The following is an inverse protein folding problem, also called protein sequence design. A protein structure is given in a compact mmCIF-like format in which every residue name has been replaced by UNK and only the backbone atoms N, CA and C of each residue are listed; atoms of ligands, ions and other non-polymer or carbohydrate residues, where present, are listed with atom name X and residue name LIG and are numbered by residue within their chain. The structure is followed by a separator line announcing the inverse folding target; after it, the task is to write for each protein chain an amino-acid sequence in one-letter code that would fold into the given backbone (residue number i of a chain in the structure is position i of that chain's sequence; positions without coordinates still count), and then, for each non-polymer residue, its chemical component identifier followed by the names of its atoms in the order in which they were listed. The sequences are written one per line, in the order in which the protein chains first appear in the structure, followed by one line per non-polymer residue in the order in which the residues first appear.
data_IF_123247989782
#
_entry.id   IF_123247989782
#
_cell.length_a   1.000
_cell.length_b   1.000
_cell.length_c   1.000
_cell.angle_alpha   90.00
_cell.angle_beta   90.00
_cell.angle_gamma   90.00
#
_symmetry.space_group_name_H-M   'P 1'
#
loop_
_entity.id
_entity.type
_entity.pdbx_description
1 polymer ?
#
# COMPACT_ATOMS: atom_id res chain seq x y z
N UNK A 1 -20.89 -9.65 15.16
CA UNK A 1 -21.48 -8.46 15.27
C UNK A 1 -22.79 -8.52 15.74
N UNK A 2 -23.42 -8.62 14.62
CA UNK A 2 -25.55 -8.52 15.11
C UNK A 2 -25.72 -9.40 16.11
N UNK A 3 -25.45 -10.89 16.52
CA UNK A 3 -26.22 -11.35 17.83
C UNK A 3 -25.08 -10.92 18.50
N UNK A 4 -23.96 -10.53 18.99
CA UNK A 4 -23.25 -10.29 20.19
C UNK A 4 -23.87 -8.59 19.98
N UNK A 5 -24.52 -7.65 19.21
CA UNK A 5 -25.19 -6.69 20.29
C UNK A 5 -26.54 -6.96 20.39
N UNK A 6 -27.50 -7.99 20.43
CA UNK A 6 -28.31 -8.55 20.25
C UNK A 6 -28.54 -9.35 22.28
N UNK A 7 -26.93 -9.68 22.41
CA UNK A 7 -26.96 -10.08 23.58
C UNK A 7 -26.51 -8.94 24.93
N UNK A 8 -26.33 -7.99 24.07
CA UNK A 8 -25.89 -6.63 25.15
C UNK A 8 -27.20 -5.88 25.32
N UNK A 9 -27.85 -5.94 24.38
CA UNK A 9 -29.33 -5.11 24.28
C UNK A 9 -30.23 -5.84 25.30
N UNK A 10 -30.05 -6.92 25.55
CA UNK A 10 -30.61 -8.08 26.72
C UNK A 10 -31.63 -8.44 25.85
N UNK A 11 -31.31 -8.20 24.31
CA UNK A 11 -33.06 -8.96 23.38
C UNK A 11 -32.60 -10.42 23.51
N UNK A 12 -31.77 -11.34 23.42
CA UNK A 12 -31.45 -12.80 23.32
C UNK A 12 -30.69 -12.88 24.54
N UNK A 13 -30.81 -14.46 25.15
CA UNK A 13 -29.69 -14.60 26.30
C UNK A 13 -28.47 -14.82 25.72
N UNK A 14 -28.41 -15.25 24.69
CA UNK A 14 -26.49 -15.98 24.15
C UNK A 14 -26.41 -15.59 22.45
N UNK A 15 -25.97 -15.55 22.02
CA UNK A 15 -25.54 -15.35 20.39
C UNK A 15 -25.79 -17.38 20.08
N UNK A 16 -26.52 -17.01 18.91
CA UNK A 16 -26.73 -18.34 17.99
C UNK A 16 -25.18 -18.80 17.24
N UNK A 17 -24.65 -17.85 17.30
CA UNK A 17 -23.00 -18.66 16.62
C UNK A 17 -22.48 -18.26 17.75
N UNK A 18 -22.30 -18.73 18.81
CA UNK A 18 -21.08 -18.83 19.89
C UNK A 18 -20.50 -19.93 19.94
N UNK A 19 -21.41 -21.12 19.25
CA UNK A 19 -20.33 -22.62 18.90
C UNK A 19 -20.54 -23.02 17.73
N UNK A 20 -20.71 -22.44 17.06
CA UNK A 20 -20.51 -21.74 15.19
C UNK A 20 -19.20 -21.67 15.08
N UNK A 21 -18.15 -22.80 14.96
CA UNK A 21 -16.44 -22.61 14.62
C UNK A 21 -16.27 -21.32 13.36
N UNK A 22 -15.72 -20.15 13.55
CA UNK A 22 -15.29 -19.35 12.27
C UNK A 22 -14.71 -19.95 11.48
N UNK A 23 -14.95 -19.77 10.39
CA UNK A 23 -14.35 -20.45 8.89
C UNK A 23 -13.34 -20.60 9.04
N UNK A 24 -12.43 -22.13 8.82
CA UNK A 24 -11.09 -21.94 8.87
C UNK A 24 -10.08 -21.28 8.20
N UNK A 25 -9.62 -20.16 9.03
CA UNK A 25 -8.27 -19.12 7.90
C UNK A 25 -7.62 -19.85 7.55
N UNK A 26 -7.16 -20.14 6.32
CA UNK A 26 -6.14 -20.88 5.72
C UNK A 26 -5.40 -19.86 5.67
N UNK A 27 -4.30 -20.39 6.57
CA UNK A 27 -2.95 -19.60 7.11
C UNK A 27 -2.32 -19.33 5.66
N UNK A 28 -2.78 -18.02 4.62
CA UNK A 28 -2.00 -18.10 3.37
C UNK A 28 -0.40 -17.15 3.67
N UNK A 29 0.06 -18.11 3.69
CA UNK A 29 1.69 -17.42 3.94
C UNK A 29 1.80 -16.16 3.37
N UNK A 30 2.41 -15.39 4.03
CA UNK A 30 2.22 -14.06 3.90
C UNK A 30 4.00 -13.73 2.80
N UNK A 31 3.52 -13.63 1.43
CA UNK A 31 5.05 -13.74 1.04
C UNK A 31 5.05 -12.20 0.48
N UNK A 32 6.16 -12.04 0.45
CA UNK A 32 6.77 -10.39 -0.28
C UNK A 32 6.89 -10.86 -1.96
N UNK A 33 7.23 -9.71 -2.20
CA UNK A 33 7.93 -9.92 -3.93
C UNK A 33 9.44 -10.41 -4.01
N UNK A 34 9.74 -10.91 -4.54
CA UNK A 34 10.87 -11.58 -4.93
C UNK A 34 11.51 -10.94 -6.05
N UNK A 35 12.71 -10.37 -6.31
CA UNK A 35 13.22 -9.24 -7.08
C UNK A 35 12.55 -9.46 -8.28
N UNK A 36 12.64 -10.55 -8.63
CA UNK A 36 12.61 -10.78 -10.24
C UNK A 36 11.07 -10.58 -10.13
N UNK A 37 10.03 -11.17 -9.76
CA UNK A 37 8.51 -10.90 -10.07
C UNK A 37 8.10 -9.36 -9.94
N UNK A 38 9.04 -8.69 -8.94
CA UNK A 38 8.81 -7.11 -8.89
C UNK A 38 9.02 -6.44 -10.46
N UNK A 39 10.27 -6.83 -10.64
CA UNK A 39 11.18 -6.28 -11.70
C UNK A 39 10.06 -6.59 -13.04
N UNK A 40 10.10 -7.95 -13.24
CA UNK A 40 8.46 -8.30 -14.34
C UNK A 40 7.02 -7.58 -14.07
N UNK A 41 6.85 -7.19 -13.02
CA UNK A 41 5.27 -5.89 -12.31
C UNK A 41 5.98 -5.00 -13.16
N UNK A 42 6.96 -4.31 -12.81
CA UNK A 42 7.15 -2.85 -13.29
C UNK A 42 7.48 -2.40 -14.53
N UNK A 43 8.44 -3.62 -15.46
CA UNK A 43 8.48 -3.86 -16.65
C UNK A 43 7.11 -3.89 -17.32
N UNK A 44 6.56 -4.92 -17.20
CA UNK A 44 5.13 -4.47 -18.00
C UNK A 44 4.20 -3.44 -17.87
N UNK A 45 4.20 -3.01 -16.66
CA UNK A 45 3.07 -2.08 -16.26
C UNK A 45 4.32 -0.55 -17.03
N UNK A 46 5.43 -0.56 -17.36
CA UNK A 46 5.96 0.28 -17.91
C UNK A 46 5.20 0.44 -19.53
N UNK A 47 5.44 -0.88 -19.88
CA UNK A 47 5.04 -0.86 -21.01
C UNK A 47 3.61 -0.89 -21.53
N UNK A 48 2.81 -0.88 -20.83
CA UNK A 48 1.04 -1.01 -20.77
C UNK A 48 0.82 0.17 -20.69
N UNK A 49 0.82 1.14 -19.25
CA UNK A 49 0.40 2.08 -18.66
C UNK A 49 1.52 2.91 -17.86
N UNK A 50 2.41 3.83 -18.33
CA UNK A 50 3.28 4.54 -17.91
C UNK A 50 3.19 5.34 -16.62
N UNK A 51 1.77 5.99 -16.38
CA UNK A 51 1.21 6.44 -15.12
C UNK A 51 1.30 5.34 -13.83
N UNK A 52 0.97 3.90 -14.63
CA UNK A 52 0.56 2.71 -13.40
C UNK A 52 1.64 2.29 -13.23
N UNK A 53 2.86 2.55 -14.13
CA UNK A 53 4.59 2.06 -13.70
C UNK A 53 4.95 3.00 -12.32
N UNK A 54 4.58 4.57 -12.56
CA UNK A 54 5.02 5.06 -11.82
C UNK A 54 4.49 5.71 -10.55
N UNK A 55 3.39 5.22 -10.68
CA UNK A 55 2.50 4.54 -9.15
C UNK A 55 3.38 3.10 -8.40
N UNK A 56 3.63 2.31 -9.05
CA UNK A 56 4.18 0.72 -8.50
C UNK A 56 5.53 0.98 -8.20
N UNK A 57 6.30 1.83 -9.02
CA UNK A 57 7.83 2.54 -8.31
C UNK A 57 7.58 3.14 -7.00
N UNK A 58 6.94 4.54 -7.40
CA UNK A 58 6.50 4.94 -5.95
C UNK A 58 6.21 4.41 -4.84
N UNK A 59 4.86 3.17 -5.03
CA UNK A 59 4.54 2.02 -3.61
C UNK A 59 5.88 1.16 -3.44
N UNK A 60 6.80 1.12 -4.25
CA UNK A 60 7.84 -0.12 -3.71
C UNK A 60 9.04 1.00 -2.93
N UNK A 61 8.88 1.99 -3.50
CA UNK A 61 10.02 3.27 -2.94
C UNK A 61 9.41 3.52 -1.53
N UNK A 62 8.48 3.67 -1.12
CA UNK A 62 7.45 4.28 0.09
C UNK A 62 6.94 3.75 0.73
N UNK A 63 6.17 2.06 -0.12
CA UNK A 63 5.79 1.48 1.38
C UNK A 63 4.23 1.80 1.49
N UNK A 64 3.90 3.13 0.90
CA UNK A 64 2.18 3.69 1.25
C UNK A 64 0.84 2.52 0.50
N UNK A 65 0.11 3.31 1.27
CA UNK A 65 -1.18 2.71 1.12
C UNK A 65 -1.33 3.00 0.11
N UNK A 66 -2.06 1.92 -0.79
CA UNK A 66 -2.45 2.90 -2.47
C UNK A 66 -3.41 4.03 -2.59
N UNK A 67 -4.18 3.95 -1.38
CA UNK A 67 -5.43 4.86 -1.22
C UNK A 67 -5.38 5.88 -0.71
N UNK A 68 -3.91 5.88 0.09
CA UNK A 68 -3.15 7.18 0.30
C UNK A 68 -2.21 7.72 -0.55
N UNK A 69 -1.56 7.40 -1.65
CA UNK A 69 -0.99 7.78 -2.52
C UNK A 69 -2.06 8.48 -3.71
N UNK A 70 -2.76 7.50 -4.12
CA UNK A 70 -4.14 7.63 -4.91
C UNK A 70 -4.87 9.36 -4.40
N UNK A 71 -4.31 9.83 -3.47
CA UNK A 71 -4.95 11.06 -3.11
C UNK A 71 -4.05 12.49 -2.63
N UNK A 72 -2.51 11.95 -3.62
CA UNK A 72 -1.65 13.19 -3.22
C UNK A 72 -1.73 13.84 -4.59
N UNK A 73 -1.74 15.10 -3.94
CA UNK A 73 -1.50 16.15 -5.12
C UNK A 73 -0.36 16.31 -5.32
N UNK A 74 0.14 17.62 -6.18
CA UNK A 74 1.55 18.22 -6.52
C UNK A 74 1.98 18.92 -4.91
N UNK A 75 0.79 19.95 -4.63
CA UNK A 75 1.23 20.50 -3.19
C UNK A 75 1.95 19.49 -2.10
N UNK A 76 1.71 18.06 -1.94
CA UNK A 76 2.13 17.11 -0.84
C UNK A 76 3.71 17.38 -1.12
N UNK A 77 4.26 17.19 -2.59
CA UNK A 77 5.56 17.32 -2.32
C UNK A 77 7.11 18.64 -1.71
N UNK A 78 6.95 18.49 -0.64
CA UNK A 78 7.89 20.23 -0.48
C UNK A 78 9.25 19.55 -0.43
N UNK A 79 9.64 19.62 -1.68
CA UNK A 79 10.91 18.99 -2.49
C UNK A 79 12.20 19.76 -1.60
N UNK A 80 12.14 21.29 -0.69
CA UNK A 80 12.64 22.37 -0.38
C UNK A 80 13.08 21.41 1.05
N UNK A 81 12.17 20.79 1.71
CA UNK A 81 12.35 20.71 3.04
C UNK A 81 12.14 19.12 3.21
N UNK A 82 12.33 18.23 2.35
CA UNK A 82 12.79 16.64 1.64
C UNK A 82 12.32 15.92 2.52
N UNK A 83 10.32 16.05 2.26
CA UNK A 83 9.62 15.40 2.70
C UNK A 83 8.30 15.40 1.83
N UNK A 84 7.10 14.63 1.93
CA UNK A 84 5.93 14.30 1.27
C UNK A 84 5.02 14.29 2.53
N UNK A 85 4.01 15.45 2.16
CA UNK A 85 2.82 15.89 3.03
C UNK A 85 2.04 15.04 3.01
N UNK A 86 1.22 13.66 3.91
CA UNK A 86 0.49 13.11 3.55
C UNK A 86 -0.83 13.16 4.81
N UNK A 87 -1.90 13.33 4.09
CA UNK A 87 -3.29 13.11 4.81
C UNK A 87 -3.66 12.18 5.02
N UNK A 88 -2.98 11.22 6.07
CA UNK A 88 -3.88 9.77 5.90
C UNK A 88 -5.14 9.62 5.90
N UNK A 89 -5.79 9.05 4.97
CA UNK A 89 -7.66 8.90 4.77
C UNK A 89 -8.15 8.30 6.15
N UNK A 90 -7.24 7.33 6.84
CA UNK A 90 -8.13 6.59 7.32
C UNK A 90 -8.03 7.06 9.27
N UNK A 91 -7.24 8.42 9.29
CA UNK A 91 -6.83 9.00 10.44
C UNK A 91 -7.07 10.74 10.54
N UNK A 92 -6.71 10.81 9.51
CA UNK A 92 -6.88 12.58 8.97
C UNK A 92 -6.02 13.21 10.18
N UNK A 93 -4.85 12.80 10.05
CA UNK A 93 -3.62 13.24 10.49
C UNK A 93 -2.72 13.26 10.00
N UNK A 94 -2.11 14.52 9.95
CA UNK A 94 -0.98 14.85 9.23
C UNK A 94 0.24 14.20 9.30
N UNK A 95 0.45 13.37 8.36
CA UNK A 95 2.13 13.01 8.44
C UNK A 95 3.05 12.86 7.20
N UNK A 96 4.13 12.92 7.83
CA UNK A 96 5.59 13.39 6.99
C UNK A 96 6.14 11.61 6.61
N UNK A 97 6.58 11.76 5.21
CA UNK A 97 7.72 10.43 4.60
C UNK A 97 8.49 11.40 3.88
N UNK A 98 9.51 11.26 4.71
CA UNK A 98 10.99 11.61 4.13
C UNK A 98 11.52 11.47 2.64
N UNK A 99 11.74 12.34 1.89
CA UNK A 99 12.29 11.77 0.23
C UNK A 99 13.79 11.61 0.72
N UNK A 100 14.21 10.64 0.76
CA UNK A 100 15.50 9.98 0.96
C UNK A 100 16.10 9.94 -0.42
N UNK A 101 17.19 10.06 -0.81
CA UNK A 101 18.10 9.90 -1.96
C UNK A 101 17.03 9.49 -3.03
N UNK A 102 17.28 8.05 -3.29
CA UNK A 102 16.55 7.38 -4.74
C UNK A 102 15.47 7.79 -4.73
N UNK A 103 14.40 8.00 -3.62
CA UNK A 103 13.23 8.50 -4.03
C UNK A 103 13.00 10.07 -4.80
N UNK A 104 14.02 10.02 -4.25
CA UNK A 104 14.18 12.35 -4.75
C UNK A 104 14.46 12.23 -6.37
N UNK A 105 15.43 11.51 -6.77
CA UNK A 105 15.66 11.00 -7.89
C UNK A 105 15.02 10.68 -8.61
N UNK A 106 14.06 9.57 -8.45
CA UNK A 106 12.92 9.17 -9.03
C UNK A 106 11.63 10.18 -9.00
N UNK A 107 11.70 11.18 -8.02
CA UNK A 107 10.37 11.94 -8.35
C UNK A 107 11.29 13.10 -9.37
N UNK A 108 12.23 13.37 -9.34
CA UNK A 108 12.67 14.83 -10.24
C UNK A 108 12.69 13.80 -11.59
N UNK A 109 13.28 12.57 -12.10
CA UNK A 109 13.44 12.15 -13.46
C UNK A 109 12.09 11.61 -13.67
N UNK A 110 11.23 10.90 -12.90
CA UNK A 110 10.28 10.03 -13.56
C UNK A 110 8.78 11.18 -12.95
N UNK A 111 8.60 11.53 -12.27
CA UNK A 111 7.22 11.99 -11.47
C UNK A 111 7.13 13.64 -12.23
N UNK A 112 8.42 14.61 -12.84
CA UNK A 112 8.47 15.47 -12.98
C UNK A 112 6.68 16.09 -14.06
N UNK A 113 6.77 15.74 -14.78
CA UNK A 113 5.06 15.94 -15.44
C UNK A 113 3.83 15.93 -14.24
N UNK A 114 3.95 14.94 -13.62
CA UNK A 114 2.67 14.85 -12.64
C UNK A 114 2.81 15.10 -11.15
N UNK A 115 4.08 16.44 -10.99
CA UNK A 115 4.30 17.47 -10.33
C UNK A 115 3.96 18.69 -10.37
N UNK A 116 3.74 18.75 -11.97
CA UNK A 116 3.93 20.08 -13.09
C UNK A 116 1.62 20.54 -13.10
N UNK A 117 1.15 19.39 -12.81
CA UNK A 117 -0.26 19.71 -12.69
C UNK A 117 -0.82 20.31 -11.69
N UNK A 118 -2.02 21.23 -11.62
CA UNK A 118 -2.59 22.05 -11.08
C UNK A 118 -2.18 21.35 -9.21
N UNK A 119 -2.30 22.26 -8.47
CA UNK A 119 -1.36 22.23 -7.21
C UNK A 119 -2.57 20.98 -6.36
N UNK A 120 -3.87 21.45 -6.52
CA UNK A 120 -5.00 20.45 -6.21
C UNK A 120 -5.38 19.56 -6.63
N UNK A 121 -4.77 19.12 -8.08
CA UNK A 121 -5.36 18.11 -8.61
C UNK A 121 -4.57 16.62 -8.40
N UNK A 122 -5.37 15.80 -8.11
CA UNK A 122 -4.88 14.42 -8.08
C UNK A 122 -3.12 13.97 -8.90
N UNK A 123 -1.93 13.76 -8.61
CA UNK A 123 -1.18 13.67 -9.51
C UNK A 123 -1.81 11.62 -10.26
N UNK A 124 -2.60 11.07 -9.55
CA UNK A 124 -2.84 9.64 -9.85
C UNK A 124 -4.15 9.78 -10.23
N UNK A 125 -4.34 10.60 -10.89
CA UNK A 125 -6.16 10.80 -11.46
C UNK A 125 -6.66 9.96 -12.48
N UNK A 126 -7.62 9.58 -12.11
CA UNK A 126 -8.10 8.26 -13.23
C UNK A 126 -7.88 7.21 -12.46
N UNK A 127 -6.97 6.60 -12.15
CA UNK A 127 -7.03 5.43 -10.65
C UNK A 127 -8.02 5.22 -9.95
N UNK A 128 -8.41 4.46 -9.13
CA UNK A 128 -9.18 3.86 -8.42
C UNK A 128 -8.55 2.53 -7.85
N UNK A 129 -8.69 2.28 -6.34
CA UNK A 129 -8.18 1.25 -5.89
C UNK A 129 -8.84 -0.41 -6.63
N UNK A 130 -9.78 0.03 -7.03
CA UNK A 130 -10.44 -0.98 -7.28
C UNK A 130 -10.24 -1.30 -8.97
N UNK A 131 -9.93 -0.57 -9.72
CA UNK A 131 -9.03 -0.58 -11.35
C UNK A 131 -8.02 -1.10 -11.61
N UNK A 132 -7.01 -0.78 -10.61
CA UNK A 132 -5.27 -0.74 -10.05
C UNK A 132 -5.69 -2.33 -9.48
N UNK A 133 -6.78 -2.72 -8.47
CA UNK A 133 -7.07 -3.98 -8.11
C UNK A 133 -7.31 -5.19 -9.21
N UNK A 134 -8.44 -4.81 -9.98
CA UNK A 134 -8.30 -5.26 -11.40
C UNK A 134 -7.17 -5.21 -12.15
N UNK A 135 -6.66 -4.27 -12.40
CA UNK A 135 -5.32 -4.78 -13.60
C UNK A 135 -4.01 -5.34 -12.62
N UNK A 136 -3.98 -5.56 -11.39
CA UNK A 136 -3.11 -6.34 -11.14
C UNK A 136 -3.32 -7.61 -10.97
N UNK A 137 -4.73 -7.97 -10.60
CA UNK A 137 -5.34 -9.46 -10.37
C UNK A 137 -4.90 -10.02 -12.37
N UNK A 138 -5.04 -8.92 -13.16
CA UNK A 138 -4.62 -10.02 -14.36
C UNK A 138 -3.68 -9.84 -14.66
N UNK A 139 -2.58 -9.12 -14.16
CA UNK A 139 -0.62 -9.14 -14.54
C UNK A 139 -0.72 -10.47 -13.77
N UNK A 140 -1.27 -10.82 -12.30
CA UNK A 140 -0.78 -12.22 -11.92
C UNK A 140 -1.38 -13.95 -12.68
N UNK A 141 -2.52 -13.28 -12.71
CA UNK A 141 -3.01 -14.72 -13.81
C UNK A 141 -2.33 -14.42 -15.01
N UNK A 142 -1.66 -13.36 -15.65
CA UNK A 142 -0.78 -13.82 -16.97
C UNK A 142 0.71 -14.42 -16.25
N UNK A 143 1.11 -13.71 -15.06
CA UNK A 143 2.67 -14.10 -14.72
C UNK A 143 2.38 -15.97 -13.93
N UNK A 144 1.20 -15.86 -13.97
CA UNK A 144 1.19 -17.68 -13.69
C UNK A 144 1.67 -17.29 -11.96
N UNK A 145 0.97 -16.32 -11.30
CA UNK A 145 1.68 -16.22 -9.65
C UNK A 145 0.70 -17.42 -9.35
N UNK A 146 1.12 -18.50 -8.78
CA UNK A 146 -0.04 -19.64 -7.62
C UNK A 146 -0.90 -18.92 -6.75
N UNK A 147 -2.31 -19.11 -6.73
CA UNK A 147 -2.94 -19.15 -6.02
C UNK A 147 -2.95 -19.25 -4.47
N UNK A 148 -2.32 -19.54 -4.06
CA UNK A 148 -1.81 -19.44 -2.73
C UNK A 148 -0.85 -18.50 -2.55
N UNK A 149 -0.05 -17.99 -3.27
CA UNK A 149 0.22 -16.87 -3.35
C UNK A 149 -0.56 -15.60 -2.79
N UNK A 150 -0.96 -15.01 -1.56
CA UNK A 150 -1.43 -13.82 -1.50
C UNK A 150 -0.75 -12.34 -1.67
N UNK A 151 -0.60 -12.29 -3.00
CA UNK A 151 0.48 -10.79 -3.49
C UNK A 151 -1.03 -10.02 -3.87
N UNK A 152 -0.57 -8.86 -3.17
CA UNK A 152 -1.74 -7.22 -3.02
C UNK A 152 -1.21 -6.29 -3.23
N UNK A 153 -1.86 -5.52 -3.60
CA UNK A 153 -1.32 -3.56 -3.34
C UNK A 153 -0.93 -3.44 -2.31
N UNK A 154 -0.99 -4.02 -1.28
CA UNK A 154 -0.41 -4.28 0.01
C UNK A 154 0.78 -4.91 0.43
N UNK A 155 1.42 -6.10 -0.65
CA UNK A 155 2.88 -6.36 -1.12
C UNK A 155 3.68 -5.80 -1.33
N UNK A 156 3.29 -4.14 -1.58
CA UNK A 156 4.69 -3.44 -1.99
C UNK A 156 4.85 -2.80 -0.95
N UNK A 157 3.82 -2.51 0.56
CA UNK A 157 4.68 -2.00 1.85
C UNK A 157 5.07 -2.86 2.48
N UNK A 158 4.78 -4.60 2.64
CA UNK A 158 5.68 -5.48 3.36
C UNK A 158 6.90 -6.18 2.73
N UNK A 159 7.32 -5.85 1.27
CA UNK A 159 8.03 -5.98 0.61
C UNK A 159 9.23 -5.01 1.23
N UNK A 160 8.37 -3.54 1.24
CA UNK A 160 9.57 -2.44 2.14
C UNK A 160 9.90 -2.93 2.99
N UNK A 161 9.02 -3.37 3.76
CA UNK A 161 9.37 -3.58 5.13
C UNK A 161 10.33 -4.65 5.39
N UNK A 162 10.14 -5.38 4.80
CA UNK A 162 10.79 -6.94 5.39
C UNK A 162 12.38 -6.12 4.71
N UNK A 163 12.14 -6.11 3.59
CA UNK A 163 14.08 -5.48 3.29
C UNK A 163 14.59 -4.40 3.88
N UNK A 164 13.73 -3.72 4.51
CA UNK A 164 14.55 -2.37 5.70
C UNK A 164 14.83 -3.44 7.06
N UNK A 165 13.85 -4.37 7.47
CA UNK A 165 14.10 -5.31 8.47
C UNK A 165 15.58 -6.45 8.54
N UNK A 166 15.81 -6.76 6.93
CA UNK A 166 16.65 -7.49 6.72
C UNK A 166 18.22 -6.69 6.58
N UNK A 167 17.83 -5.17 6.40
CA UNK A 167 19.01 -4.99 6.03
C UNK A 167 19.67 -4.33 7.64
N UNK A 168 18.24 -4.53 8.29
CA UNK A 168 18.89 -4.14 9.82
C UNK A 168 18.30 -2.85 10.54
N UNK A 169 17.50 -2.41 9.81
CA UNK A 169 16.59 -1.10 10.24
C UNK A 169 16.03 -1.57 11.26
N UNK A 170 15.92 -1.09 12.74
CA UNK A 170 15.09 -1.26 13.77
C UNK A 170 13.60 -1.24 13.40
N UNK A 171 13.21 -2.27 13.94
CA UNK A 171 11.51 -2.65 13.68
C UNK A 171 10.94 -1.07 13.97
N UNK A 172 11.38 -0.02 15.36
CA UNK A 172 10.84 1.53 15.75
C UNK A 172 10.74 1.74 14.49
N UNK A 173 11.96 2.27 13.91
CA UNK A 173 11.96 3.24 12.20
C UNK A 173 11.01 2.31 11.22
N UNK A 174 11.12 1.50 11.10
CA UNK A 174 10.06 1.01 9.93
C UNK A 174 8.42 1.28 10.06
N UNK A 175 8.34 0.64 11.32
CA UNK A 175 6.99 1.11 11.99
C UNK A 175 6.61 2.49 12.02
N UNK A 176 7.32 3.51 12.33
CA UNK A 176 7.52 5.24 12.39
C UNK A 176 6.90 5.46 10.49
N UNK A 177 7.85 4.75 9.92
CA UNK A 177 8.10 5.34 8.91
C UNK A 177 6.69 4.70 7.66
N UNK A 178 6.31 3.11 8.04
CA UNK A 178 4.88 2.97 7.60
C UNK A 178 3.88 2.94 8.39
N UNK A 179 3.55 3.96 9.43
CA UNK A 179 2.62 4.82 9.65
C UNK A 179 1.59 3.26 10.32
N UNK A 180 2.37 2.41 10.75
CA UNK A 180 1.35 1.50 11.67
C UNK A 180 0.92 1.92 12.75
N UNK A 181 -0.26 1.41 13.46
CA UNK A 181 -0.80 2.08 14.38
C UNK A 181 -0.60 0.84 15.93
N UNK A 182 -0.07 -0.04 15.48
CA UNK A 182 0.49 -1.44 16.61
C UNK A 182 1.51 -1.72 15.64
N UNK A 183 2.83 -2.24 16.41
CA UNK A 183 4.12 -2.46 16.71
C UNK A 183 3.95 -4.15 16.12
N UNK A 184 2.97 -4.62 16.20
CA UNK A 184 2.70 -6.02 16.32
C UNK A 184 2.37 -6.16 15.27
N UNK A 185 1.95 -5.71 14.06
CA UNK A 185 1.79 -6.09 12.80
C UNK A 185 2.42 -5.96 11.45
N UNK A 186 3.97 -5.92 11.71
CA UNK A 186 4.88 -5.78 10.47
C UNK A 186 4.77 -7.49 10.05
#
# INVERSE_FOLDING_TARGET
MFFTYLVKEDQIDKSPCRNVPGPKEIEKEIIVFSDDLLLTILEETKHLDYKLYILFVFLSLTGMRVIDALNLTPDNFVMTENYIKLNVSKTKLFRTFPLYEELRIFIEEEMKPLLSLPKDQKIFEGFTRGSIGQRFRRMKKRFEIPNNYTITLKTFRKTLATRMLNAGVRIEFVSKLLHHKKLTTL
#
